data_IF_632069323964
#
_entry.id   IF_632069323964
#
_cell.length_a   1.000
_cell.length_b   1.000
_cell.length_c   1.000
_cell.angle_alpha   90.00
_cell.angle_beta   90.00
_cell.angle_gamma   90.00
#
_symmetry.space_group_name_H-M   'P 1'
#
loop_
_entity.id
_entity.type
_entity.pdbx_description
1 polymer ?
#
# COMPACT_ATOMS: atom_id res chain seq x y z
N UNK A 1 19.55 -66.74 24.74
CA UNK A 1 19.01 -66.55 23.76
C UNK A 1 17.62 -66.23 24.72
N UNK A 2 17.47 -65.15 24.35
CA UNK A 2 16.26 -64.62 23.69
C UNK A 2 14.37 -64.66 24.86
N UNK A 3 14.08 -63.53 24.95
CA UNK A 3 14.09 -62.26 24.42
C UNK A 3 12.75 -61.63 25.59
N UNK A 4 13.17 -60.21 26.27
CA UNK A 4 12.38 -59.27 26.79
C UNK A 4 11.31 -58.74 26.04
N UNK A 5 9.78 -58.86 26.22
CA UNK A 5 8.72 -58.55 25.42
C UNK A 5 8.12 -57.30 26.48
N UNK A 6 8.49 -56.48 27.24
CA UNK A 6 7.98 -55.45 27.69
C UNK A 6 7.02 -54.62 26.63
N UNK A 7 5.76 -54.26 26.12
CA UNK A 7 5.19 -54.05 25.87
C UNK A 7 4.37 -52.36 26.22
N UNK A 8 5.34 -51.25 25.93
CA UNK A 8 5.34 -49.83 25.92
C UNK A 8 3.82 -49.66 25.22
N UNK A 9 2.41 -49.22 25.35
CA UNK A 9 1.60 -48.73 25.20
C UNK A 9 2.08 -47.13 25.77
N UNK A 10 2.35 -46.63 24.15
CA UNK A 10 2.51 -45.32 24.43
C UNK A 10 1.34 -44.86 23.98
N UNK A 11 0.70 -44.06 24.28
CA UNK A 11 -0.27 -43.69 24.36
C UNK A 11 -0.71 -42.74 23.13
N UNK A 12 -1.51 -42.71 22.10
CA UNK A 12 -1.43 -41.67 20.78
C UNK A 12 -1.97 -40.44 21.40
N UNK A 13 -1.46 -39.88 22.07
CA UNK A 13 -1.80 -38.03 22.58
C UNK A 13 -2.26 -37.69 20.90
N UNK A 14 -3.76 -37.58 20.80
CA UNK A 14 -3.98 -36.85 19.71
C UNK A 14 -3.81 -35.57 19.71
N UNK A 15 -2.75 -34.92 18.69
CA UNK A 15 -2.77 -33.68 18.60
C UNK A 15 -3.64 -32.80 18.00
N UNK A 16 -4.64 -32.54 19.35
CA UNK A 16 -5.48 -31.30 19.32
C UNK A 16 -5.30 -30.42 18.05
N UNK A 17 -5.84 -30.64 17.22
CA UNK A 17 -5.97 -29.73 15.75
C UNK A 17 -5.87 -28.06 16.53
N UNK A 18 -5.13 -27.39 16.84
CA UNK A 18 -5.06 -25.79 17.03
C UNK A 18 -6.82 -25.55 15.84
N UNK A 19 -7.53 -25.72 16.74
CA UNK A 19 -9.11 -25.01 15.87
C UNK A 19 -8.57 -23.50 15.84
N UNK A 20 -8.27 -22.38 15.02
CA UNK A 20 -8.28 -21.39 15.11
C UNK A 20 -9.83 -20.59 15.23
N UNK A 21 -10.15 -20.76 16.37
CA UNK A 21 -11.75 -20.59 17.33
C UNK A 21 -11.80 -19.44 16.81
N UNK A 22 -12.56 -18.96 15.66
CA UNK A 22 -13.08 -17.57 15.61
C UNK A 22 -12.39 -16.06 14.78
N UNK A 23 -10.99 -16.85 14.29
CA UNK A 23 -10.62 -15.74 13.39
C UNK A 23 -11.20 -15.37 11.80
N UNK A 24 -12.81 -14.88 12.39
CA UNK A 24 -13.34 -14.73 10.84
C UNK A 24 -13.46 -13.13 10.26
N UNK A 25 -12.75 -12.78 8.83
CA UNK A 25 -12.60 -11.62 8.50
C UNK A 25 -13.48 -11.03 7.55
N UNK A 26 -14.26 -9.90 7.60
CA UNK A 26 -15.40 -9.25 6.38
C UNK A 26 -14.68 -8.41 6.14
N UNK A 27 -14.46 -7.41 5.12
CA UNK A 27 -14.55 -6.63 4.52
C UNK A 27 -15.84 -5.97 3.78
N UNK A 28 -16.35 -5.00 4.23
CA UNK A 28 -17.22 -4.21 2.93
C UNK A 28 -16.41 -3.29 2.43
N UNK A 29 -16.85 -3.36 0.47
CA UNK A 29 -16.42 -2.15 -0.21
C UNK A 29 -17.03 -1.44 -0.53
N UNK A 30 -16.61 -0.54 -1.47
CA UNK A 30 -17.67 0.46 -2.49
C UNK A 30 -16.57 0.93 -3.24
N UNK A 31 -16.20 0.77 -4.67
CA UNK A 31 -15.40 0.99 -5.18
C UNK A 31 -15.62 2.36 -6.19
N UNK A 32 -14.55 3.40 -6.35
CA UNK A 32 -15.30 4.89 -6.30
C UNK A 32 -15.26 4.80 -7.90
N UNK A 33 -14.33 3.93 -8.79
CA UNK A 33 -14.87 4.35 -10.04
C UNK A 33 -15.93 3.14 -11.00
N UNK A 34 -16.04 1.71 -10.46
CA UNK A 34 -17.11 1.66 -11.08
C UNK A 34 -18.21 1.37 -10.57
N UNK A 35 -18.44 1.89 -9.08
CA UNK A 35 -19.36 1.95 -8.33
C UNK A 35 -20.18 0.34 -7.74
N UNK A 36 -18.90 -0.63 -8.11
CA UNK A 36 -19.52 -1.66 -7.55
C UNK A 36 -19.17 -1.97 -5.77
N UNK A 37 -20.28 -2.31 -5.15
CA UNK A 37 -20.33 -2.96 -3.68
C UNK A 37 -20.16 -4.45 -3.73
N UNK A 38 -19.70 -4.88 -2.36
CA UNK A 38 -19.54 -6.01 -2.18
C UNK A 38 -19.14 -5.81 -0.24
N UNK A 39 -20.55 -6.67 0.03
CA UNK A 39 -19.29 -7.31 1.81
C UNK A 39 -19.01 -8.93 1.50
N UNK A 40 -17.47 -8.91 1.67
CA UNK A 40 -17.01 -10.27 1.90
C UNK A 40 -16.22 -10.96 2.66
N UNK A 41 -16.73 -12.19 3.14
CA UNK A 41 -15.95 -12.72 4.29
C UNK A 41 -14.91 -13.39 3.90
N UNK A 42 -13.70 -13.28 3.68
CA UNK A 42 -12.76 -13.62 3.17
C UNK A 42 -11.99 -14.29 3.77
N UNK A 43 -12.22 -15.00 5.22
CA UNK A 43 -11.19 -15.35 6.10
C UNK A 43 -12.43 -15.83 6.67
N UNK A 44 -12.23 -17.39 7.26
CA UNK A 44 -12.99 -17.99 8.41
C UNK A 44 -12.31 -19.08 8.90
N UNK A 45 -11.82 -18.96 10.56
CA UNK A 45 -11.61 -19.65 11.32
C UNK A 45 -9.99 -20.09 10.79
N UNK A 46 -9.90 -18.65 10.50
CA UNK A 46 -8.01 -18.61 10.15
C UNK A 46 -7.53 -19.18 9.15
N UNK A 47 -8.84 -19.56 8.03
CA UNK A 47 -8.13 -19.83 6.75
C UNK A 47 -9.00 -19.26 5.56
N UNK A 48 -8.41 -18.94 4.78
CA UNK A 48 -8.84 -17.82 3.34
C UNK A 48 -9.79 -18.57 2.78
N UNK A 49 -10.95 -17.92 2.27
CA UNK A 49 -11.87 -18.43 1.28
C UNK A 49 -11.90 -18.23 -0.20
N UNK A 50 -11.66 -19.17 -0.85
CA UNK A 50 -10.98 -18.85 -2.20
C UNK A 50 -11.87 -18.27 -3.13
N UNK A 51 -13.34 -18.18 -3.21
CA UNK A 51 -14.59 -17.82 -3.71
C UNK A 51 -14.13 -16.53 -3.60
N UNK A 52 -14.49 -16.35 -1.82
CA UNK A 52 -14.48 -15.00 -1.69
C UNK A 52 -13.28 -14.07 -1.75
N UNK A 53 -11.66 -14.45 -2.07
CA UNK A 53 -10.70 -14.03 -3.08
C UNK A 53 -10.81 -13.79 -4.21
N UNK A 54 -11.09 -14.48 -4.54
CA UNK A 54 -11.67 -14.40 -6.13
C UNK A 54 -12.66 -13.37 -6.70
N UNK A 55 -13.36 -12.92 -5.19
CA UNK A 55 -14.33 -11.75 -5.80
C UNK A 55 -13.76 -10.79 -5.45
N UNK A 56 -13.12 -10.30 -4.20
CA UNK A 56 -11.53 -9.30 -4.07
C UNK A 56 -10.65 -9.42 -5.57
N UNK A 57 -10.56 -10.44 -5.57
CA UNK A 57 -9.95 -9.89 -7.19
C UNK A 57 -10.19 -9.00 -8.14
N UNK A 58 -11.77 -9.47 -8.54
CA UNK A 58 -12.17 -8.53 -9.33
C UNK A 58 -12.79 -7.32 -9.20
N UNK A 59 -13.49 -7.24 -7.64
CA UNK A 59 -13.75 -5.68 -7.27
C UNK A 59 -12.82 -4.72 -7.49
N UNK A 60 -11.42 -5.49 -7.31
CA UNK A 60 -10.40 -4.71 -7.09
C UNK A 60 -9.15 -4.87 -8.69
N UNK A 61 -10.19 -5.49 -9.73
CA UNK A 61 -9.35 -5.40 -10.76
C UNK A 61 -8.49 -4.00 -11.57
N UNK A 62 -8.10 -4.09 -12.58
CA UNK A 62 -8.16 -2.97 -13.33
C UNK A 62 -9.19 -2.57 -13.98
N UNK A 63 -10.24 -1.58 -13.45
CA UNK A 63 -11.08 -1.20 -14.19
C UNK A 63 -11.32 -0.83 -15.13
N UNK A 64 -10.08 -0.26 -15.83
CA UNK A 64 -9.94 0.58 -17.19
C UNK A 64 -9.56 -0.62 -17.76
N UNK A 65 -9.24 -1.65 -17.57
CA UNK A 65 -9.04 -2.95 -18.50
C UNK A 65 -9.80 -3.87 -18.06
N UNK A 66 -10.42 -3.64 -17.19
CA UNK A 66 -11.43 -4.83 -16.49
C UNK A 66 -10.54 -6.48 -16.22
N UNK A 67 -8.89 -6.08 -16.38
CA UNK A 67 -8.04 -7.10 -16.00
C UNK A 67 -7.93 -7.73 -14.38
N UNK A 68 -7.96 -8.78 -14.03
CA UNK A 68 -8.31 -8.80 -12.87
C UNK A 68 -6.91 -9.51 -12.36
N UNK A 69 -6.62 -9.51 -11.27
CA UNK A 69 -5.13 -10.41 -10.89
C UNK A 69 -5.36 -11.04 -9.36
N UNK A 70 -4.53 -12.34 -8.86
CA UNK A 70 -4.50 -12.98 -7.91
C UNK A 70 -3.76 -11.99 -6.83
N UNK A 71 -4.82 -11.60 -5.96
CA UNK A 71 -4.25 -10.48 -5.05
C UNK A 71 -3.86 -11.50 -4.14
N UNK A 72 -2.87 -10.40 -2.98
CA UNK A 72 -1.82 -11.69 -1.98
C UNK A 72 -2.61 -10.76 -0.93
N UNK A 73 -3.42 -12.60 -0.02
CA UNK A 73 -4.60 -12.43 0.83
C UNK A 73 -4.13 -11.40 2.17
N UNK A 74 -2.28 -11.63 2.20
CA UNK A 74 -2.27 -10.79 3.44
C UNK A 74 -2.48 -9.17 3.73
N UNK A 75 -3.23 -8.56 2.27
CA UNK A 75 -3.35 -6.85 2.13
C UNK A 75 -4.56 -7.38 2.70
N UNK A 76 -5.38 -8.12 2.32
CA UNK A 76 -7.01 -8.31 2.67
C UNK A 76 -6.81 -8.08 4.57
N UNK A 77 -5.94 -8.93 4.77
CA UNK A 77 -5.38 -8.82 6.37
C UNK A 77 -5.31 -7.47 7.13
N UNK A 78 -3.93 -6.67 6.23
CA UNK A 78 -3.31 -5.69 6.56
C UNK A 78 -4.43 -4.48 7.02
N UNK A 79 -5.39 -4.37 5.99
CA UNK A 79 -6.59 -3.70 5.50
C UNK A 79 -7.62 -4.02 6.71
N UNK A 80 -7.92 -4.65 6.99
CA UNK A 80 -8.97 -5.39 7.75
C UNK A 80 -8.58 -5.12 9.36
N UNK A 81 -7.04 -5.39 9.62
CA UNK A 81 -6.48 -5.08 10.97
C UNK A 81 -6.83 -3.60 11.20
N UNK A 82 -6.38 -2.37 9.94
CA UNK A 82 -6.58 -1.24 9.71
C UNK A 82 -7.34 -0.27 10.27
N UNK A 83 -8.85 -0.98 9.38
CA UNK A 83 -9.95 -0.65 9.48
C UNK A 83 -10.34 -0.72 11.50
N UNK A 84 -10.16 -2.14 11.97
CA UNK A 84 -11.11 -1.83 13.00
C UNK A 84 -9.60 -1.33 13.85
N UNK A 85 -8.67 -1.40 14.16
CA UNK A 85 -8.06 -0.05 14.89
C UNK A 85 -8.11 0.80 14.93
N UNK A 86 -8.92 1.58 13.77
CA UNK A 86 -9.43 2.95 14.01
C UNK A 86 -10.73 2.92 14.22
N UNK A 87 -11.37 1.90 14.61
CA UNK A 87 -12.88 1.35 15.17
C UNK A 87 -14.14 2.03 14.15
N UNK A 88 -13.53 1.91 12.72
CA UNK A 88 -14.51 2.38 11.71
C UNK A 88 -15.75 1.18 11.40
N UNK A 89 -16.19 1.31 10.93
CA UNK A 89 -17.82 0.65 10.81
C UNK A 89 -18.34 0.93 9.38
N UNK A 90 -17.91 2.06 8.57
CA UNK A 90 -18.13 2.48 6.90
C UNK A 90 -17.19 1.40 6.41
N UNK A 91 -18.25 1.09 5.24
CA UNK A 91 -17.26 0.62 4.29
C UNK A 91 -16.25 1.09 3.09
N UNK A 92 -15.33 0.71 3.09
CA UNK A 92 -13.85 1.20 2.52
C UNK A 92 -14.06 1.80 1.04
N UNK A 93 -13.83 3.02 0.89
CA UNK A 93 -14.01 3.29 -0.24
C UNK A 93 -12.73 3.59 -1.32
N UNK A 94 -12.81 2.61 -2.28
CA UNK A 94 -11.82 1.78 -3.24
C UNK A 94 -11.61 3.14 -4.32
N UNK A 95 -10.23 3.36 -3.84
CA UNK A 95 -9.52 3.83 -4.70
C UNK A 95 -9.00 3.59 -6.19
N UNK A 96 -8.21 2.95 -5.82
CA UNK A 96 -7.20 1.71 -6.96
C UNK A 96 -7.00 0.42 -5.92
N UNK A 97 -6.95 -0.71 -7.01
CA UNK A 97 -6.76 -1.85 -6.01
C UNK A 97 -5.34 -2.48 -7.43
N UNK A 98 -5.49 -3.65 -8.21
CA UNK A 98 -4.69 -3.83 -9.06
C UNK A 98 -4.48 -2.49 -10.19
N UNK A 99 -3.42 -2.84 -10.90
CA UNK A 99 -3.02 -1.86 -11.97
C UNK A 99 -2.51 -2.87 -12.93
N UNK A 100 -2.67 -2.76 -13.91
CA UNK A 100 -2.49 -3.54 -14.73
C UNK A 100 -0.97 -2.86 -16.04
N UNK A 101 0.37 -3.53 -16.72
CA UNK A 101 1.34 -2.80 -16.73
C UNK A 101 1.15 -1.85 -17.31
N UNK A 102 -0.11 -1.69 -18.33
CA UNK A 102 -0.31 -0.57 -19.40
C UNK A 102 -1.08 0.56 -18.56
N UNK A 103 -1.63 0.46 -17.53
CA UNK A 103 -2.51 1.59 -17.13
C UNK A 103 -1.66 1.97 -16.11
N UNK A 104 -0.31 1.05 -15.34
CA UNK A 104 0.68 1.95 -14.65
C UNK A 104 1.74 2.50 -15.28
N UNK A 105 1.67 2.39 -16.66
CA UNK A 105 2.78 3.38 -17.41
C UNK A 105 2.08 4.51 -18.35
N UNK A 106 0.92 4.18 -18.56
CA UNK A 106 -0.35 5.01 -18.97
C UNK A 106 -0.39 6.25 -17.97
N UNK A 107 -0.26 5.83 -16.33
CA UNK A 107 -0.57 7.41 -15.51
C UNK A 107 0.96 7.81 -14.83
N UNK A 108 2.22 6.88 -14.95
CA UNK A 108 3.31 7.44 -15.08
C UNK A 108 3.80 8.53 -15.82
N UNK A 109 3.55 8.01 -17.00
CA UNK A 109 3.39 9.41 -18.06
C UNK A 109 2.97 10.86 -17.92
N UNK A 110 2.09 10.59 -17.28
CA UNK A 110 1.52 11.77 -16.60
C UNK A 110 2.09 12.05 -14.99
N UNK A 111 2.32 11.86 -14.29
CA UNK A 111 2.68 11.81 -13.00
C UNK A 111 4.00 11.25 -12.67
N UNK A 112 5.10 12.18 -12.16
CA UNK A 112 6.46 11.65 -11.29
C UNK A 112 5.74 10.75 -10.01
N UNK A 113 4.66 11.06 -9.12
CA UNK A 113 4.12 10.06 -8.19
C UNK A 113 3.72 8.21 -8.02
N UNK A 114 4.23 7.79 -9.52
CA UNK A 114 4.21 6.39 -9.76
C UNK A 114 5.45 5.97 -9.90
N UNK A 115 5.60 4.83 -9.33
CA UNK A 115 6.40 3.85 -9.25
C UNK A 115 6.25 2.69 -10.00
N UNK A 116 7.47 2.64 -10.91
CA UNK A 116 7.91 1.82 -11.81
C UNK A 116 7.57 0.83 -11.80
N UNK A 117 7.69 0.25 -10.50
CA UNK A 117 7.66 -1.52 -9.61
C UNK A 117 6.86 -1.27 -9.18
N UNK A 118 5.41 -0.57 -9.07
CA UNK A 118 4.04 -0.37 -7.98
C UNK A 118 3.94 -1.79 -7.46
N UNK A 119 3.68 -1.54 -6.26
CA UNK A 119 2.99 -2.64 -5.36
C UNK A 119 1.76 -3.53 -6.21
N UNK A 120 0.58 -1.96 -6.52
CA UNK A 120 -0.37 -2.64 -7.27
C UNK A 120 -0.45 -2.90 -8.48
N UNK A 121 0.71 -3.47 -8.89
CA UNK A 121 1.06 -4.32 -10.27
C UNK A 121 1.56 -5.43 -9.84
N UNK A 122 1.54 -5.83 -8.49
CA UNK A 122 2.12 -7.44 -7.83
C UNK A 122 0.75 -7.55 -7.12
N UNK A 123 -0.20 -7.00 -7.71
CA UNK A 123 -1.64 -7.32 -6.72
C UNK A 123 -1.23 -7.56 -4.81
N UNK A 124 -0.33 -5.97 -4.98
CA UNK A 124 -0.23 -6.21 -3.06
C UNK A 124 -0.63 -5.35 -2.43
N UNK A 125 -1.04 -4.04 -3.24
CA UNK A 125 -1.41 -2.65 -2.70
C UNK A 125 -3.12 -2.15 -2.73
N UNK A 126 -3.21 -1.29 -2.31
CA UNK A 126 -4.82 -1.07 -2.43
C UNK A 126 -5.25 0.44 -1.56
N UNK A 127 -5.52 1.53 -2.32
CA UNK A 127 -5.71 3.19 -2.07
C UNK A 127 -7.22 2.90 -1.80
N UNK A 128 -7.23 3.68 -0.71
CA UNK A 128 -8.99 3.51 0.10
C UNK A 128 -8.73 5.12 1.44
N UNK A 129 -10.09 4.86 1.23
CA UNK A 129 -10.12 6.09 2.89
C UNK A 129 -12.04 5.21 2.70
N UNK A 130 -11.73 5.93 4.58
CA UNK A 130 -13.22 5.53 5.07
C UNK A 130 -14.14 6.47 4.86
N UNK A 131 -15.08 6.60 5.80
CA UNK A 131 -16.00 7.89 5.43
C UNK A 131 -16.28 8.36 7.13
N UNK A 132 -16.15 7.56 8.33
CA UNK A 132 -16.04 7.94 9.36
C UNK A 132 -14.45 8.10 10.04
N UNK A 133 -13.48 7.49 9.55
CA UNK A 133 -12.52 7.97 9.95
C UNK A 133 -11.52 8.66 9.47
N UNK A 134 -10.52 9.34 9.84
CA UNK A 134 -9.35 10.65 8.91
C UNK A 134 -8.24 9.58 8.26
N UNK A 135 -7.68 10.11 7.27
CA UNK A 135 -6.67 9.59 6.50
C UNK A 135 -5.50 9.57 7.43
N UNK A 136 -5.53 10.32 8.34
CA UNK A 136 -4.15 10.51 9.29
C UNK A 136 -4.21 9.80 10.33
N UNK A 137 -5.38 9.12 10.62
CA UNK A 137 -6.03 8.03 12.20
C UNK A 137 -5.38 6.85 10.98
N UNK A 138 -6.04 6.36 9.44
CA UNK A 138 -5.63 4.71 9.06
C UNK A 138 -4.07 5.10 9.04
N UNK A 139 -3.05 6.20 8.03
CA UNK A 139 -2.00 6.19 8.06
C UNK A 139 -1.39 5.87 9.13
N UNK A 140 -1.57 6.15 10.63
CA UNK A 140 -1.36 6.19 11.58
C UNK A 140 -0.84 4.38 12.11
N UNK A 141 -2.45 3.63 11.93
CA UNK A 141 -2.80 2.22 11.80
C UNK A 141 -1.90 1.56 11.13
N UNK A 142 -1.49 1.96 9.85
CA UNK A 142 -1.18 1.08 9.07
C UNK A 142 0.13 0.94 9.28
N UNK A 143 1.20 1.89 9.91
CA UNK A 143 2.20 2.42 10.00
C UNK A 143 2.48 1.45 11.59
N UNK A 144 1.72 1.32 12.73
CA UNK A 144 1.89 0.61 13.45
C UNK A 144 1.91 -0.89 13.45
N UNK A 145 1.14 -1.65 12.41
CA UNK A 145 1.11 -2.72 12.12
C UNK A 145 2.39 -3.17 11.95
N UNK A 146 3.38 -2.19 10.68
CA UNK A 146 4.89 -2.74 9.94
C UNK A 146 4.28 -4.11 9.35
N UNK A 147 3.54 -4.23 8.61
CA UNK A 147 3.11 -5.41 7.53
C UNK A 147 3.71 -5.26 6.11
N UNK A 148 4.00 -3.56 6.16
CA UNK A 148 4.60 -3.03 4.45
C UNK A 148 4.16 -1.59 4.28
N UNK A 149 4.11 -0.83 3.18
CA UNK A 149 4.08 0.35 2.74
C UNK A 149 2.86 0.81 3.46
N UNK A 150 3.43 2.23 3.70
CA UNK A 150 2.58 2.96 3.72
C UNK A 150 2.71 4.55 2.96
N UNK A 151 1.60 4.85 2.25
CA UNK A 151 1.40 5.71 1.49
C UNK A 151 0.55 7.17 1.94
N UNK A 152 0.65 7.95 2.29
CA UNK A 152 -0.58 9.31 2.86
C UNK A 152 -0.43 10.17 1.60
N UNK A 153 -2.06 10.10 1.77
CA UNK A 153 -2.22 11.62 0.39
C UNK A 153 -3.69 12.00 0.47
N UNK A 154 -2.91 13.20 1.81
CA UNK A 154 -4.32 13.73 2.31
C UNK A 154 -4.70 15.27 1.25
N UNK A 155 -3.82 15.38 0.45
CA UNK A 155 -3.98 16.51 -0.44
C UNK A 155 -4.09 16.61 -2.21
N UNK A 156 -4.13 15.15 -2.40
CA UNK A 156 -4.63 14.38 -3.73
C UNK A 156 -6.60 14.74 -3.78
N UNK A 157 -7.30 15.32 -4.85
CA UNK A 157 -8.20 15.78 -5.02
C UNK A 157 -9.54 14.57 -4.36
N UNK A 158 -9.62 13.27 -4.54
CA UNK A 158 -10.10 12.50 -3.22
C UNK A 158 -8.83 12.16 -2.20
N UNK A 159 -9.08 12.26 -0.90
CA UNK A 159 -7.99 12.38 0.03
C UNK A 159 -8.10 10.71 0.33
N UNK A 160 -6.73 9.95 0.52
CA UNK A 160 -6.29 8.49 0.86
C UNK A 160 -5.26 7.80 1.42
N UNK A 161 -5.37 6.46 1.77
CA UNK A 161 -3.93 6.14 2.32
C UNK A 161 -3.70 4.73 0.94
N UNK A 162 -2.77 4.68 0.62
CA UNK A 162 -1.83 3.60 0.52
C UNK A 162 -1.40 2.39 1.26
N UNK A 163 -1.60 1.33 1.46
CA UNK A 163 -1.55 0.54 2.41
C UNK A 163 -0.90 -1.07 0.94
N UNK A 164 0.03 -1.16 1.77
CA UNK A 164 0.42 -2.69 0.55
C UNK A 164 0.99 -3.75 1.48
N UNK A 165 1.69 -4.68 1.17
CA UNK A 165 1.99 -5.86 1.91
C UNK A 165 3.27 -6.03 1.29
N UNK A 166 4.39 -5.29 0.74
CA UNK A 166 5.67 -4.88 0.35
C UNK A 166 6.89 -4.80 1.60
N UNK A 167 7.50 -4.45 1.53
CA UNK A 167 8.51 -4.15 2.70
C UNK A 167 8.18 -2.98 3.21
N UNK A 168 8.50 -3.12 4.76
CA UNK A 168 8.16 -1.95 5.22
C UNK A 168 8.59 -1.12 5.20
N UNK A 169 7.68 0.25 4.79
CA UNK A 169 8.55 1.25 4.52
C UNK A 169 7.48 2.72 4.57
N UNK A 170 7.31 4.10 4.56
CA UNK A 170 6.32 4.98 4.78
C UNK A 170 6.52 5.95 3.95
N UNK A 171 5.61 6.51 3.24
CA UNK A 171 6.21 7.98 1.94
C UNK A 171 4.59 8.68 2.60
N UNK A 172 5.19 10.40 2.37
CA UNK A 172 6.15 10.61 3.80
C UNK A 172 6.27 9.87 4.69
N UNK A 173 8.08 9.56 5.07
CA UNK A 173 8.28 9.87 6.35
C UNK A 173 7.45 10.56 7.45
N UNK A 174 7.42 9.91 8.76
CA UNK A 174 6.68 10.16 10.06
C UNK A 174 8.12 10.91 10.38
N UNK A 175 7.65 12.47 11.57
CA UNK A 175 8.70 12.58 11.91
C UNK A 175 9.30 12.12 12.98
N UNK A 176 10.66 12.47 14.08
CA UNK A 176 10.80 11.32 15.21
C UNK A 176 9.69 11.37 16.47
N UNK A 177 9.14 12.70 16.58
CA UNK A 177 8.00 13.11 17.76
C UNK A 177 6.77 12.13 17.03
N UNK A 178 6.36 12.21 15.74
CA UNK A 178 5.01 11.51 15.52
C UNK A 178 5.58 10.04 15.93
N UNK A 179 6.19 9.34 15.17
CA UNK A 179 6.67 8.05 15.17
C UNK A 179 7.14 8.17 16.96
N UNK A 180 7.55 8.26 17.93
CA UNK A 180 7.79 8.28 19.17
C UNK A 180 6.56 8.07 19.81
N UNK A 181 5.26 8.73 19.28
CA UNK A 181 4.12 8.86 19.82
C UNK A 181 3.39 7.57 19.43
N UNK A 182 3.72 6.94 18.44
CA UNK A 182 3.19 5.65 17.84
C UNK A 182 3.62 4.32 18.52
N UNK A 183 5.17 4.61 18.71
CA UNK A 183 5.99 3.66 19.44
C UNK A 183 6.59 4.19 20.57
N UNK A 184 6.00 4.38 21.41
CA UNK A 184 6.90 5.13 22.85
C UNK A 184 7.91 4.11 23.17
N UNK A 185 8.04 2.80 23.51
CA UNK A 185 9.12 2.16 23.77
C UNK A 185 9.73 2.35 22.85
N UNK A 186 9.92 2.55 21.74
CA UNK A 186 11.10 2.99 20.02
C UNK A 186 11.25 1.48 19.69
N UNK A 187 10.19 0.54 19.92
CA UNK A 187 10.18 -0.47 18.73
C UNK A 187 9.85 -0.50 17.63
N UNK A 188 10.23 -0.18 16.25
CA UNK A 188 10.00 0.29 15.17
C UNK A 188 11.08 0.07 14.14
N UNK A 189 10.41 -0.41 13.71
CA UNK A 189 11.37 -0.37 12.01
C UNK A 189 11.05 0.97 10.69
N UNK A 190 10.79 1.81 11.57
CA UNK A 190 10.00 2.72 10.75
C UNK A 190 11.43 3.63 11.25
N UNK A 191 12.36 4.44 10.00
CA UNK A 191 12.59 5.50 10.01
C UNK A 191 12.02 6.52 9.92
N UNK A 192 12.48 7.41 10.94
CA UNK A 192 12.07 8.77 11.20
C UNK A 192 12.63 9.48 9.58
N UNK A 193 11.93 10.30 9.55
CA UNK A 193 12.61 11.70 8.41
C UNK A 193 14.11 12.09 8.38
N UNK A 194 14.39 12.02 10.19
CA UNK A 194 15.76 12.31 10.46
C UNK A 194 16.61 11.48 9.66
N UNK A 195 16.33 10.14 9.63
CA UNK A 195 16.72 9.10 8.62
C UNK A 195 17.39 8.08 10.21
N UNK A 196 17.52 8.36 11.21
CA UNK A 196 18.01 7.82 12.48
C UNK A 196 17.58 7.18 12.76
N UNK A 197 18.04 5.65 13.36
CA UNK A 197 17.12 4.44 14.00
C UNK A 197 16.35 4.78 15.10
N UNK A 198 15.23 4.25 16.31
CA UNK A 198 15.29 4.25 17.41
C UNK A 198 15.74 2.82 18.02
N UNK A 199 15.69 3.11 19.47
CA UNK A 199 16.83 1.98 20.45
C UNK A 199 16.10 0.91 19.65
N UNK A 200 15.09 0.41 19.75
CA UNK A 200 14.69 -1.29 19.81
C UNK A 200 14.56 -1.03 17.58
N UNK A 201 15.15 -0.57 16.96
CA UNK A 201 14.91 -0.66 15.65
C UNK A 201 15.50 -1.88 15.15
N UNK A 202 16.49 -2.85 16.06
CA UNK A 202 16.81 -4.15 15.57
C UNK A 202 16.03 -5.03 16.17
N UNK A 203 15.65 -4.99 17.69
CA UNK A 203 14.36 -5.93 17.55
C UNK A 203 13.49 -6.21 17.02
N UNK A 204 12.99 -4.43 16.24
CA UNK A 204 11.66 -4.56 15.70
C UNK A 204 11.74 -5.11 13.97
N UNK A 205 13.22 -5.62 13.71
CA UNK A 205 13.39 -5.92 12.52
C UNK A 205 13.27 -7.48 12.59
N UNK A 206 13.89 -7.81 13.67
CA UNK A 206 13.90 -9.05 14.12
C UNK A 206 12.56 -9.98 14.01
N UNK A 207 11.33 -9.08 14.51
CA UNK A 207 10.50 -9.72 14.85
C UNK A 207 9.81 -9.30 13.51
N UNK A 208 10.25 -8.10 12.40
CA UNK A 208 9.05 -8.42 11.09
C UNK A 208 9.91 -9.76 9.92
N UNK A 209 11.10 -9.79 10.23
CA UNK A 209 11.57 -10.88 9.19
C UNK A 209 11.28 -12.18 10.35
N UNK A 210 11.10 -12.64 11.49
CA UNK A 210 10.74 -14.17 11.83
C UNK A 210 8.95 -14.07 11.71
N UNK A 211 8.52 -13.22 11.14
CA UNK A 211 6.93 -13.53 10.59
C UNK A 211 6.67 -13.53 9.12
N UNK A 212 8.44 -13.69 8.29
CA UNK A 212 8.38 -13.59 7.19
C UNK A 212 7.83 -12.13 6.00
N UNK A 213 7.56 -11.15 7.37
CA UNK A 213 7.78 -9.60 6.65
C UNK A 213 9.30 -8.76 6.04
N UNK A 214 9.35 -8.00 5.62
CA UNK A 214 11.00 -7.62 4.77
C UNK A 214 10.44 -5.83 5.01
N UNK A 215 11.86 -5.11 5.79
CA UNK A 215 12.50 -4.30 5.82
C UNK A 215 13.02 -3.43 4.48
N UNK A 216 12.75 -2.25 4.26
CA UNK A 216 13.07 -1.24 2.87
C UNK A 216 14.89 -1.27 3.21
N UNK A 217 15.71 -1.72 1.95
CA UNK A 217 17.43 -0.91 2.22
C UNK A 217 17.65 -2.75 2.66
N UNK A 218 17.17 -3.71 3.79
CA UNK A 218 17.91 -4.95 4.26
C UNK A 218 17.95 -6.13 3.05
N UNK A 219 16.37 -6.07 3.07
CA UNK A 219 16.25 -7.78 2.05
C UNK A 219 16.43 -7.70 0.67
N UNK A 220 17.04 -6.50 0.43
CA UNK A 220 17.66 -6.64 -1.21
C UNK A 220 18.48 -7.60 -1.01
N UNK A 221 19.16 -7.49 0.04
CA UNK A 221 20.99 -8.33 0.13
C UNK A 221 20.93 -9.44 0.49
N UNK A 222 19.31 -9.63 0.82
CA UNK A 222 18.86 -11.13 1.63
C UNK A 222 18.18 -12.78 0.32
N UNK A 223 17.86 -11.78 -0.81
CA UNK A 223 17.27 -12.15 -1.68
C UNK A 223 17.63 -11.82 -3.07
N UNK A 224 19.58 -12.13 -2.79
CA UNK A 224 20.23 -12.75 -4.59
C UNK A 224 20.32 -13.97 -4.35
N UNK A 225 19.60 -14.73 -5.53
CA UNK A 225 19.90 -15.73 -5.55
C UNK A 225 21.30 -16.16 -6.19
N UNK A 226 21.45 -17.14 -5.25
CA UNK A 226 23.06 -17.74 -5.99
C UNK A 226 22.91 -18.38 -6.71
N UNK A 227 23.02 -17.67 -8.06
CA UNK A 227 23.93 -18.42 -9.36
C UNK A 227 25.14 -18.86 -8.34
N UNK A 228 25.67 -19.97 -8.90
CA UNK A 228 26.36 -20.82 -8.61
C UNK A 228 27.91 -20.13 -9.27
N UNK A 229 29.04 -20.24 -8.28
CA UNK A 229 30.15 -19.96 -8.83
C UNK A 229 30.88 -19.18 -7.84
N UNK A 230 31.45 -19.51 -6.38
CA UNK A 230 32.28 -18.65 -5.88
C UNK A 230 31.89 -18.83 -4.33
N UNK A 231 33.16 -19.20 -3.12
CA UNK A 231 33.14 -19.84 -2.12
C UNK A 231 32.07 -19.19 -1.03
N UNK A 232 31.70 -19.87 -1.20
CA UNK A 232 30.57 -19.52 0.23
C UNK A 232 30.85 -19.63 1.95
N UNK A 233 30.38 -18.73 2.79
CA UNK A 233 29.77 -18.69 4.33
C UNK A 233 30.39 -19.70 4.87
N UNK A 234 31.10 -20.84 4.62
CA UNK A 234 31.39 -21.78 5.68
C UNK A 234 32.56 -21.31 6.54
N UNK A 235 32.94 -19.83 6.29
CA UNK A 235 34.16 -19.47 6.89
C UNK A 235 33.38 -18.53 8.71
N UNK A 236 32.05 -18.40 8.68
CA UNK A 236 31.74 -17.33 9.56
C UNK A 236 31.69 -18.58 10.81
N UNK A 237 31.02 -19.73 10.79
CA UNK A 237 30.55 -20.66 12.00
C UNK A 237 32.18 -21.75 12.10
N UNK A 238 33.10 -22.01 11.77
CA UNK A 238 34.10 -22.20 11.62
C UNK A 238 35.50 -21.83 12.86
N UNK A 239 35.02 -20.41 13.36
CA UNK A 239 35.84 -19.93 14.11
C UNK A 239 35.70 -19.81 16.02
N UNK A 240 35.10 -20.39 16.11
CA UNK A 240 33.62 -20.66 17.31
C UNK A 240 33.85 -22.85 18.03
N UNK A 241 34.88 -23.52 16.85
CA UNK A 241 35.23 -24.64 17.74
C UNK A 241 36.30 -24.99 17.02
N UNK A 242 37.66 -24.81 17.90
CA UNK A 242 38.50 -25.34 17.49
C UNK A 242 38.77 -26.70 17.36
N UNK A 243 40.06 -27.06 16.19
CA UNK A 243 40.55 -28.11 15.60
C UNK A 243 41.16 -28.41 14.48
N UNK A 244 42.47 -28.00 14.63
CA UNK A 244 43.89 -28.31 14.29
C UNK A 244 43.72 -29.61 12.83
N UNK A 245 44.24 -29.34 11.75
CA UNK A 245 45.14 -30.13 11.02
C UNK A 245 45.63 -29.99 9.48
N UNK A 246 46.03 -29.62 8.84
CA UNK A 246 47.19 -29.99 7.67
C UNK A 246 46.82 -30.24 6.08
N UNK A 247 46.67 -29.87 5.45
CA UNK A 247 47.57 -30.14 4.10
C UNK A 247 47.74 -28.40 3.11
N UNK A 248 48.92 -28.94 2.75
CA UNK A 248 49.96 -28.24 1.76
C UNK A 248 48.79 -27.75 0.29
N UNK A 249 49.62 -26.73 -0.36
CA UNK A 249 48.67 -25.98 -2.09
C UNK A 249 49.42 -26.62 -2.48
N UNK A 250 48.64 -26.57 -3.97
CA UNK A 250 49.16 -27.10 -5.77
C UNK A 250 48.40 -26.19 -6.20
N UNK A 251 48.46 -25.96 -7.88
CA UNK A 251 49.44 -24.79 -8.03
C UNK A 251 48.48 -23.71 -8.92
N UNK A 252 48.79 -22.77 -9.46
CA UNK A 252 48.06 -21.71 -9.98
C UNK A 252 48.40 -22.03 -11.89
N UNK A 253 47.52 -21.25 -12.45
CA UNK A 253 47.59 -21.60 -13.91
C UNK A 253 47.37 -20.42 -14.15
N UNK A 254 48.29 -19.35 -15.21
CA UNK A 254 48.43 -18.19 -15.30
C UNK A 254 47.12 -17.26 -16.43
N UNK A 255 47.60 -16.34 -15.67
CA UNK A 255 46.48 -15.00 -16.84
C UNK A 255 46.78 -15.20 -18.16
N UNK A 256 45.66 -14.93 -18.62
CA UNK A 256 45.46 -14.54 -20.10
C UNK A 256 44.63 -13.00 -20.36
N UNK A 257 45.13 -12.04 -21.03
CA UNK A 257 44.79 -10.32 -20.84
C UNK A 257 43.35 -10.08 -21.39
N UNK A 258 42.08 -9.99 -21.21
CA UNK A 258 41.08 -9.08 -22.24
C UNK A 258 40.12 -8.81 -21.25
N UNK A 259 40.02 -7.22 -21.98
CA UNK A 259 38.59 -6.18 -21.50
C UNK A 259 38.54 -5.74 -20.83
N UNK A 260 38.53 -4.39 -20.84
CA UNK A 260 37.93 -3.26 -19.72
C UNK A 260 36.39 -3.49 -18.92
N UNK A 261 36.39 -3.76 -17.82
CA UNK A 261 34.83 -3.08 -17.30
C UNK A 261 34.91 -2.10 -17.51
N UNK A 262 33.66 -1.90 -18.26
CA UNK A 262 32.59 -0.43 -18.37
C UNK A 262 32.01 -0.79 -16.15
N UNK A 263 31.91 0.57 -15.97
CA UNK A 263 31.64 0.56 -14.93
C UNK A 263 29.40 0.78 -14.89
N UNK A 264 28.97 -0.24 -14.23
CA UNK A 264 27.81 -0.27 -13.97
C UNK A 264 27.14 0.79 -13.01
N UNK A 265 26.76 1.84 -13.47
CA UNK A 265 26.22 2.97 -12.07
C UNK A 265 24.84 2.43 -12.25
N UNK A 266 25.16 1.71 -10.69
CA UNK A 266 23.80 1.64 -10.38
C UNK A 266 23.08 2.88 -9.55
N UNK A 267 22.61 3.20 -10.15
CA UNK A 267 21.13 4.48 -10.21
C UNK A 267 20.29 3.76 -8.85
N UNK A 268 20.65 4.37 -7.48
CA UNK A 268 19.68 4.23 -6.66
C UNK A 268 18.58 5.84 -7.25
N UNK A 269 17.67 5.46 -7.23
CA UNK A 269 16.92 7.14 -7.53
C UNK A 269 16.68 7.90 -5.89
N UNK A 270 17.47 8.35 -5.67
CA UNK A 270 17.45 8.92 -4.34
C UNK A 270 16.69 10.15 -4.57
N UNK A 271 15.76 10.10 -3.56
CA UNK A 271 14.75 11.24 -3.36
C UNK A 271 15.91 12.75 -2.69
N UNK A 272 16.09 13.50 -3.65
CA UNK A 272 16.58 14.71 -3.39
C UNK A 272 16.05 15.59 -2.14
N UNK A 273 16.48 15.68 -1.20
CA UNK A 273 15.88 16.23 -0.11
C UNK A 273 15.94 18.04 -0.07
N UNK A 274 16.29 18.73 -1.16
CA UNK A 274 16.91 19.48 -1.44
C UNK A 274 16.53 20.25 -2.67
N UNK A 275 15.50 19.61 -3.37
CA UNK A 275 14.90 20.41 -4.69
C UNK A 275 13.39 21.17 -3.88
N UNK A 276 13.93 22.76 -3.58
CA UNK A 276 12.80 23.84 -3.43
C UNK A 276 12.32 24.43 -4.66
N UNK A 277 12.75 23.25 -5.85
CA UNK A 277 11.82 24.75 -6.67
C UNK A 277 10.37 23.68 -6.69
N UNK A 278 9.94 22.57 -6.96
CA UNK A 278 8.98 21.75 -7.04
C UNK A 278 8.20 22.32 -5.98
N UNK A 279 8.48 23.15 -4.82
CA UNK A 279 7.81 23.87 -3.70
C UNK A 279 7.52 24.95 -4.44
N UNK A 280 7.74 25.86 -4.93
CA UNK A 280 7.26 26.82 -5.55
C UNK A 280 6.02 26.76 -6.25
N UNK A 281 6.38 25.83 -7.70
CA UNK A 281 5.52 25.82 -8.30
C UNK A 281 4.23 25.23 -7.91
N UNK A 282 4.42 24.65 -6.71
CA UNK A 282 3.32 24.14 -5.93
C UNK A 282 2.22 25.06 -4.79
N UNK A 283 3.15 26.54 -4.98
CA UNK A 283 2.44 27.42 -3.85
C UNK A 283 1.64 28.54 -4.52
N UNK A 284 1.79 28.82 -6.00
CA UNK A 284 1.66 28.95 -6.70
C UNK A 284 -0.25 29.27 -6.67
N UNK A 285 -1.07 28.34 -6.58
CA UNK A 285 -2.48 27.92 -7.07
C UNK A 285 -3.26 27.77 -5.28
N UNK A 286 -2.52 28.30 -4.42
CA UNK A 286 -3.14 28.41 -3.32
C UNK A 286 -4.38 29.97 -2.82
N UNK A 287 -5.30 29.61 -3.89
CA UNK A 287 -6.34 30.41 -3.10
C UNK A 287 -6.64 30.09 -1.70
N UNK A 288 -7.32 30.94 -0.67
CA UNK A 288 -7.87 30.63 0.30
C UNK A 288 -9.64 30.89 0.65
N UNK A 289 -10.29 29.82 0.37
CA UNK A 289 -11.94 29.53 0.65
C UNK A 289 -12.52 28.39 0.43
N UNK A 290 -11.99 27.62 -0.46
CA UNK A 290 -12.79 26.32 -0.45
C UNK A 290 -13.75 25.48 0.46
N UNK A 291 -13.26 25.60 2.30
CA UNK A 291 -13.66 25.16 3.00
C UNK A 291 -14.75 26.48 3.77
N UNK A 292 -15.37 27.02 3.38
CA UNK A 292 -16.65 28.05 3.91
C UNK A 292 -17.64 27.56 2.73
N UNK A 293 -17.03 27.83 1.04
CA UNK A 293 -17.88 27.44 -0.06
C UNK A 293 -18.45 25.70 0.07
N UNK A 294 -17.82 24.88 0.47
CA UNK A 294 -18.17 23.36 0.28
C UNK A 294 -19.01 23.47 1.59
N UNK A 295 -19.26 24.25 2.80
CA UNK A 295 -20.37 24.20 3.90
C UNK A 295 -21.49 24.24 3.82
N UNK A 296 -21.36 25.87 3.05
CA UNK A 296 -22.86 26.40 2.73
C UNK A 296 -23.13 25.33 1.40
N UNK A 297 -22.43 25.51 0.51
CA UNK A 297 -23.17 24.13 -0.69
C UNK A 297 -23.96 23.05 0.29
N UNK A 298 -23.18 22.36 1.27
CA UNK A 298 -23.70 21.20 1.64
C UNK A 298 -25.02 21.58 2.62
N UNK A 299 -24.91 22.58 3.33
CA UNK A 299 -26.40 23.19 3.84
C UNK A 299 -27.62 23.86 3.28
N UNK A 300 -27.27 23.88 1.83
CA UNK A 300 -28.32 24.79 0.78
C UNK A 300 -28.68 23.28 -0.08
N UNK A 301 -29.25 22.26 0.22
CA UNK A 301 -30.23 21.62 -0.67
C UNK A 301 -31.61 21.49 -0.59
N UNK A 302 -31.69 22.71 -1.08
CA UNK A 302 -33.22 22.84 -1.85
C UNK A 302 -33.03 23.07 -3.53
N UNK A 303 -32.84 21.83 -4.08
CA UNK A 303 -33.69 22.25 -5.41
C UNK A 303 -33.14 22.78 -6.82
N UNK A 304 -31.62 23.02 -6.74
CA UNK A 304 -31.17 23.62 -7.99
C UNK A 304 -29.26 22.84 -8.23
N UNK A 305 -29.13 22.25 -9.41
CA UNK A 305 -27.69 21.66 -9.33
C UNK A 305 -26.73 23.01 -9.93
N UNK A 306 -25.83 23.18 -9.75
CA UNK A 306 -24.80 24.33 -10.89
C UNK A 306 -23.84 23.71 -11.53
N UNK A 307 -23.75 24.99 -12.74
CA UNK A 307 -23.60 24.69 -13.73
C UNK A 307 -22.10 24.79 -13.64
N UNK A 308 -21.66 23.73 -14.89
CA UNK A 308 -20.00 23.32 -14.82
C UNK A 308 -18.88 24.27 -14.47
N UNK A 309 -19.01 24.96 -14.83
CA UNK A 309 -18.69 26.58 -15.04
C UNK A 309 -18.73 27.43 -13.62
N UNK A 310 -19.77 27.18 -13.35
CA UNK A 310 -19.45 28.02 -11.20
C UNK A 310 -18.54 26.77 -10.58
N UNK A 311 -18.50 25.61 -10.48
CA UNK A 311 -17.55 24.71 -9.89
C UNK A 311 -16.20 24.48 -10.42
N UNK A 312 -16.17 25.47 -11.46
CA UNK A 312 -14.79 25.21 -12.09
C UNK A 312 -14.28 27.00 -11.75
N UNK A 313 -14.88 28.29 -11.19
CA UNK A 313 -14.28 29.43 -10.96
C UNK A 313 -14.59 29.99 -9.61
N UNK A 314 -15.30 29.48 -9.00
CA UNK A 314 -15.96 29.83 -7.61
C UNK A 314 -16.89 31.25 -7.45
N UNK A 315 -17.30 31.58 -8.97
CA UNK A 315 -17.43 32.45 -9.28
C UNK A 315 -19.21 32.16 -9.31
N UNK A 316 -20.37 32.98 -8.55
CA UNK A 316 -21.82 32.73 -8.96
C UNK A 316 -21.84 32.95 -9.96
N UNK A 317 -22.92 32.36 -10.46
CA UNK A 317 -23.89 32.83 -12.14
C UNK A 317 -24.40 33.76 -11.58
N UNK A 318 -24.11 35.08 -12.39
CA UNK A 318 -24.42 36.54 -12.02
C UNK A 318 -26.31 36.27 -12.66
N UNK A 319 -27.14 36.76 -11.79
CA UNK A 319 -28.74 36.41 -11.30
C UNK A 319 -28.80 37.27 -12.93
N UNK A 320 -29.96 36.74 -13.94
CA UNK A 320 -30.04 37.50 -15.10
C UNK A 320 -30.86 38.92 -14.41
N UNK A 321 -30.90 40.14 -14.32
CA UNK A 321 -31.11 41.38 -14.21
C UNK A 321 -32.71 41.08 -14.95
N UNK A 322 -33.80 41.79 -13.71
CA UNK A 322 -35.45 41.53 -13.73
C UNK A 322 -35.68 42.45 -14.67
N UNK A 323 -34.93 43.35 -15.49
CA UNK A 323 -35.55 44.31 -16.52
C UNK A 323 -35.38 43.98 -17.93
N UNK A 324 -36.16 42.93 -18.57
CA UNK A 324 -35.51 43.10 -19.97
C UNK A 324 -36.73 41.81 -20.56
N UNK A 325 -37.88 42.36 -20.34
CA UNK A 325 -39.05 41.78 -20.81
C UNK A 325 -39.29 41.67 -22.32
N UNK A 326 -39.05 41.00 -22.94
CA UNK A 326 -39.42 41.29 -24.92
C UNK A 326 -40.05 39.69 -24.89
N UNK A 327 -41.27 39.82 -24.59
CA UNK A 327 -41.39 38.62 -25.59
C UNK A 327 -41.52 38.47 -26.78
N UNK A 328 -40.60 36.97 -27.01
CA UNK A 328 -40.53 36.54 -28.39
C UNK A 328 -41.60 35.86 -28.98
N UNK A 329 -42.04 36.33 -29.85
CA UNK A 329 -43.07 35.57 -30.72
C UNK A 329 -43.25 34.07 -30.72
N UNK A 330 -44.45 33.10 -30.03
CA UNK A 330 -44.44 31.61 -30.25
C UNK A 330 -44.32 31.40 -31.77
N UNK A 331 -43.41 30.31 -32.16
CA UNK A 331 -43.36 29.81 -32.83
C UNK A 331 -44.86 29.52 -33.65
N UNK A 332 -44.52 28.98 -35.33
CA UNK A 332 -46.02 29.04 -36.11
C UNK A 332 -45.82 27.61 -35.82
N UNK A 333 -47.07 27.02 -35.45
CA UNK A 333 -48.05 25.55 -35.37
C UNK A 333 -47.67 24.75 -36.08
N UNK A 334 -47.31 23.42 -36.68
CA UNK A 334 -47.00 22.71 -37.82
C UNK A 334 -48.23 22.17 -38.30
N UNK A 335 -48.47 21.80 -39.39
CA UNK A 335 -50.02 21.07 -39.71
C UNK A 335 -49.93 19.63 -39.69
N UNK A 336 -49.86 19.49 -38.95
CA UNK A 336 -50.25 18.20 -38.35
C UNK A 336 -51.26 17.64 -37.04
N UNK A 337 -51.79 18.66 -36.51
CA UNK A 337 -52.86 19.12 -35.18
C UNK A 337 -54.06 19.80 -35.55
N UNK A 338 -54.75 19.69 -36.82
CA UNK A 338 -56.45 19.92 -36.66
C UNK A 338 -57.35 18.82 -36.16
#
# INVERSE_FOLDING_TARGET
>A
MAFVAAAMLAGTVETENAVANGDTRTLSLIHEHTKESATITFKRDGRYDRAALDQLNWLLRDWREADATKMDPRLFDVVWEAQRSVGSTAPLRVVCGYRSPKTNGMLRRRSSGVAEQSQHMLGKAMDFFMTDASVDDIRAAGIRLQRGGVGWYPRSGSPFVHLDVGSVRAWPRMSRDQLARLFPDGKTVHLPADGKPFARYEEARAEVLARGGTVLGVTAVASADPTDDGPGIKGFFAGLFGGDSNSAPAPIPAATPGKARGKATIAVASADPEDSTGTKQALAYAVPNSTEALREAMLNRQGRTPSAKALLTGEADAAPNAQDARIAPLPPRRPAEF
#
